data_IF_192072903087
#
_entry.id   IF_192072903087
#
_cell.length_a   1.000
_cell.length_b   1.000
_cell.length_c   1.000
_cell.angle_alpha   90.00
_cell.angle_beta   90.00
_cell.angle_gamma   90.00
#
_symmetry.space_group_name_H-M   'P 1'
#
loop_
_entity.id
_entity.type
_entity.pdbx_description
1 polymer ?
#
# COMPACT_ATOMS: atom_id res chain seq x y z
N UNK A 1 -9.90 1.39 -40.33
CA UNK A 1 -10.22 0.07 -39.51
C UNK A 1 -8.78 0.56 -38.32
N UNK A 2 -9.14 1.28 -37.53
CA UNK A 2 -8.11 1.51 -36.69
C UNK A 2 -7.44 0.87 -35.38
N UNK A 3 -6.56 -0.19 -35.74
CA UNK A 3 -6.29 -1.73 -35.40
C UNK A 3 -5.58 -0.97 -34.42
N UNK A 4 -6.03 -1.29 -32.95
CA UNK A 4 -5.47 -0.70 -31.97
C UNK A 4 -4.26 -1.69 -31.36
N UNK A 5 -2.98 -2.03 -31.77
CA UNK A 5 -2.21 -2.45 -31.42
C UNK A 5 -1.76 -2.06 -29.61
N UNK A 6 -1.47 -3.17 -28.69
CA UNK A 6 -1.65 -2.47 -27.74
C UNK A 6 -0.08 -1.95 -27.51
N UNK A 7 0.37 -1.41 -27.57
CA UNK A 7 2.00 -0.89 -27.74
C UNK A 7 2.86 -1.85 -26.38
N UNK A 8 2.65 -2.94 -26.10
CA UNK A 8 3.18 -3.94 -25.55
C UNK A 8 3.57 -4.72 -26.49
N UNK A 9 2.97 -4.80 -27.74
CA UNK A 9 3.02 -6.00 -28.56
C UNK A 9 4.18 -5.55 -29.19
N UNK A 10 4.52 -3.98 -29.16
CA UNK A 10 5.46 -3.60 -30.66
C UNK A 10 7.15 -4.03 -29.93
N UNK A 11 7.32 -3.94 -29.02
CA UNK A 11 8.56 -3.72 -28.16
C UNK A 11 9.30 -4.79 -28.42
N UNK A 12 9.29 -6.17 -28.30
CA UNK A 12 9.45 -7.76 -28.50
C UNK A 12 10.01 -7.45 -30.39
N UNK A 13 8.98 -6.79 -31.03
CA UNK A 13 9.75 -7.06 -32.66
C UNK A 13 11.02 -6.10 -32.67
N UNK A 14 10.81 -4.69 -31.99
CA UNK A 14 11.24 -3.82 -32.51
C UNK A 14 12.93 -4.29 -31.64
N UNK A 15 13.24 -4.99 -30.64
CA UNK A 15 14.15 -5.85 -30.18
C UNK A 15 14.84 -6.87 -31.21
N UNK A 16 14.11 -8.01 -31.71
CA UNK A 16 14.54 -8.55 -32.66
C UNK A 16 15.17 -7.95 -34.01
N UNK A 17 14.49 -6.99 -34.37
CA UNK A 17 14.88 -5.76 -35.33
C UNK A 17 16.44 -5.07 -34.99
N UNK A 18 16.19 -4.73 -33.92
CA UNK A 18 17.55 -4.30 -33.55
C UNK A 18 18.52 -4.70 -33.54
N UNK A 19 18.52 -6.45 -33.00
CA UNK A 19 19.31 -7.53 -32.58
C UNK A 19 19.44 -8.07 -34.47
N UNK A 20 18.78 -8.04 -35.22
CA UNK A 20 18.96 -8.15 -36.60
C UNK A 20 20.28 -7.18 -37.25
N UNK A 21 19.69 -6.47 -37.06
CA UNK A 21 20.97 -4.86 -37.31
C UNK A 21 22.23 -4.95 -36.32
N UNK A 22 22.14 -5.20 -35.42
CA UNK A 22 23.05 -5.19 -34.66
C UNK A 22 23.21 -4.32 -33.88
N UNK A 23 22.63 -2.84 -33.74
CA UNK A 23 22.63 -1.96 -33.14
C UNK A 23 22.44 -1.60 -31.20
N UNK A 24 23.53 -1.92 -31.50
CA UNK A 24 23.81 -2.79 -29.67
C UNK A 24 23.43 -1.12 -28.53
N UNK A 25 23.44 0.03 -29.26
CA UNK A 25 22.32 0.93 -28.36
C UNK A 25 21.27 1.15 -28.14
N UNK A 26 20.48 0.56 -29.33
CA UNK A 26 19.31 0.43 -29.46
C UNK A 26 18.68 -0.92 -29.00
N UNK A 27 19.43 -1.79 -28.57
CA UNK A 27 19.19 -3.43 -28.18
C UNK A 27 19.13 -2.92 -26.53
N UNK A 28 19.87 -1.99 -26.15
CA UNK A 28 19.99 -1.43 -24.45
C UNK A 28 19.00 -1.08 -24.57
N UNK A 29 18.67 0.00 -25.32
CA UNK A 29 17.86 1.22 -24.46
C UNK A 29 16.32 -0.13 -24.49
N UNK A 30 16.17 -0.64 -25.53
CA UNK A 30 14.91 -1.29 -25.52
C UNK A 30 14.45 -2.56 -24.66
N UNK A 31 15.78 -2.76 -24.27
CA UNK A 31 15.77 -3.80 -22.85
C UNK A 31 15.39 -3.31 -21.58
N UNK A 32 15.94 -2.26 -21.47
CA UNK A 32 15.73 -0.97 -20.26
C UNK A 32 13.99 -1.09 -20.43
N UNK A 33 13.92 -0.42 -20.90
CA UNK A 33 12.48 -0.01 -21.87
C UNK A 33 11.53 -1.39 -20.94
N UNK A 34 11.36 -2.11 -21.99
CA UNK A 34 11.21 -3.87 -21.22
C UNK A 34 11.16 -4.01 -19.93
N UNK A 35 11.87 -3.90 -19.18
CA UNK A 35 12.47 -3.86 -17.60
C UNK A 35 11.79 -3.27 -16.86
N UNK A 36 11.67 -1.94 -17.42
CA UNK A 36 10.94 -0.76 -16.63
C UNK A 36 9.75 -1.01 -17.10
N UNK A 37 9.07 -1.45 -17.91
CA UNK A 37 7.30 -1.59 -18.25
C UNK A 37 6.88 -2.73 -17.45
N UNK A 38 8.04 -3.92 -17.17
CA UNK A 38 8.11 -5.78 -16.17
C UNK A 38 7.92 -5.18 -14.75
N UNK A 39 8.92 -3.83 -14.00
CA UNK A 39 8.74 -3.73 -13.02
C UNK A 39 7.87 -2.66 -12.39
N UNK A 40 7.09 -1.83 -13.48
CA UNK A 40 5.58 -1.20 -13.19
C UNK A 40 4.65 -2.15 -13.14
N UNK A 41 4.47 -3.27 -14.03
CA UNK A 41 3.51 -4.21 -14.00
C UNK A 41 3.71 -5.19 -13.20
N UNK A 42 5.00 -5.64 -12.20
CA UNK A 42 5.02 -6.43 -11.28
C UNK A 42 4.78 -5.97 -9.91
N UNK A 43 3.92 -4.45 -10.03
CA UNK A 43 3.74 -4.31 -8.89
C UNK A 43 3.15 -5.10 -8.54
N UNK A 44 2.86 -6.24 -7.14
CA UNK A 44 2.16 -6.84 -6.83
C UNK A 44 1.03 -6.04 -6.18
N UNK A 45 -0.17 -6.51 -6.50
CA UNK A 45 -1.06 -6.29 -5.25
C UNK A 45 -1.07 -5.80 -4.07
N UNK A 46 -1.18 -4.25 -3.85
CA UNK A 46 -1.01 -3.77 -2.28
C UNK A 46 -1.32 -4.44 -1.39
N UNK A 47 -0.79 -5.20 -0.08
CA UNK A 47 -1.28 -6.07 0.41
C UNK A 47 -1.76 -4.53 2.28
N UNK A 48 -3.35 -4.54 1.88
CA UNK A 48 -3.76 -4.29 2.61
C UNK A 48 -3.26 -5.11 4.43
N UNK A 49 -2.94 -3.87 5.47
CA UNK A 49 -2.89 -5.21 6.85
C UNK A 49 -3.99 -3.88 7.91
N UNK A 50 -5.27 -5.01 8.49
CA UNK A 50 -5.75 -3.84 9.48
C UNK A 50 -5.59 -4.67 10.71
N UNK A 51 -5.93 -3.34 11.62
CA UNK A 51 -6.27 -3.38 12.93
C UNK A 51 -6.90 -2.60 13.52
N UNK A 52 -8.26 -2.84 14.45
CA UNK A 52 -9.31 -2.70 15.38
C UNK A 52 -8.52 -2.28 16.94
N UNK A 53 -8.93 -0.80 16.80
CA UNK A 53 -8.62 -0.64 18.23
C UNK A 53 -9.65 0.28 19.15
N UNK A 54 -9.80 -0.34 20.61
CA UNK A 54 -10.34 -0.19 21.57
C UNK A 54 -10.51 0.81 22.12
N UNK A 55 -11.28 1.91 22.10
CA UNK A 55 -11.07 3.63 23.00
C UNK A 55 -12.52 3.67 23.67
N UNK A 56 -12.51 4.30 24.65
CA UNK A 56 -13.24 5.13 25.17
C UNK A 56 -14.09 6.51 24.31
N UNK A 57 -14.99 6.78 24.94
CA UNK A 57 -15.36 8.42 23.86
C UNK A 57 -14.51 9.64 24.41
N UNK A 58 -14.33 9.16 25.37
CA UNK A 58 -13.27 10.91 25.83
C UNK A 58 -12.36 10.73 25.17
N UNK A 59 -11.34 9.15 24.94
CA UNK A 59 -10.02 9.34 24.74
C UNK A 59 -10.13 9.35 23.08
N UNK A 60 -11.37 8.94 22.51
CA UNK A 60 -11.16 8.88 20.73
C UNK A 60 -10.54 9.25 20.22
N UNK A 61 -10.66 10.87 20.26
CA UNK A 61 -9.80 12.07 19.95
C UNK A 61 -8.53 12.25 19.79
N UNK A 62 -8.02 12.02 20.89
CA UNK A 62 -6.81 11.43 21.31
C UNK A 62 -6.07 10.60 20.53
N UNK A 63 -7.30 9.72 20.57
CA UNK A 63 -6.06 8.24 19.68
C UNK A 63 -6.34 8.44 18.73
N UNK A 64 -6.91 9.08 18.04
CA UNK A 64 -6.92 9.17 16.13
C UNK A 64 -6.04 10.01 15.88
N UNK A 65 -5.93 10.95 16.62
CA UNK A 65 -4.73 12.29 16.67
C UNK A 65 -2.98 11.91 16.73
N UNK A 66 -3.14 11.13 17.68
CA UNK A 66 -2.08 10.03 17.70
C UNK A 66 -1.50 8.96 17.18
N UNK A 67 -2.36 8.67 16.24
CA UNK A 67 -2.21 7.24 15.58
C UNK A 67 -1.00 7.96 14.41
N UNK A 68 -0.04 6.92 14.57
CA UNK A 68 1.24 6.60 14.05
C UNK A 68 0.97 7.33 12.28
N UNK A 69 1.96 7.84 11.82
CA UNK A 69 2.34 8.07 10.52
C UNK A 69 1.88 6.89 9.50
N UNK A 70 0.75 7.11 8.60
CA UNK A 70 0.97 5.64 7.71
C UNK A 70 -0.52 4.66 7.95
N UNK A 71 -1.15 4.82 9.22
CA UNK A 71 -2.57 4.62 9.62
C UNK A 71 -3.87 5.09 8.88
N UNK A 72 -4.13 4.40 7.86
CA UNK A 72 -5.57 4.94 7.73
C UNK A 72 -6.80 4.63 8.48
N UNK A 73 -7.77 5.88 8.49
CA UNK A 73 -8.78 5.39 9.77
C UNK A 73 -10.06 4.87 8.41
N UNK A 74 -10.21 3.76 8.42
CA UNK A 74 -11.36 2.85 7.55
C UNK A 74 -13.25 3.14 8.09
N UNK A 75 -12.99 2.62 9.35
CA UNK A 75 -14.42 2.82 10.54
C UNK A 75 -14.12 3.22 11.71
N UNK A 76 -15.61 3.72 12.10
CA UNK A 76 -15.85 4.06 13.76
C UNK A 76 -16.79 2.78 13.97
N UNK A 77 -16.79 2.02 14.61
CA UNK A 77 -18.09 1.13 15.51
C UNK A 77 -18.50 1.44 16.79
N UNK A 78 -20.07 2.27 17.05
CA UNK A 78 -20.11 2.66 18.42
C UNK A 78 -20.52 0.82 19.05
N UNK A 79 -19.98 0.45 20.20
CA UNK A 79 -20.20 -0.73 20.95
C UNK A 79 -20.44 -0.62 22.40
N UNK A 80 -22.11 0.52 22.55
CA UNK A 80 -22.49 0.80 23.69
C UNK A 80 -22.96 -0.51 24.74
N UNK A 81 -22.60 -0.28 26.11
CA UNK A 81 -23.63 -1.27 27.08
C UNK A 81 -25.28 -1.30 26.63
N UNK A 82 -25.32 -2.64 26.00
CA UNK A 82 -27.01 -2.85 25.93
C UNK A 82 -27.96 -2.81 27.39
N UNK A 83 -26.87 -3.06 28.72
CA UNK A 83 -27.77 -2.74 30.03
C UNK A 83 -26.82 -2.18 31.01
N UNK A 84 -26.58 -0.98 31.60
CA UNK A 84 -26.29 0.21 32.69
C UNK A 84 -27.34 0.58 33.00
N UNK A 85 -27.83 0.07 34.01
CA UNK A 85 -28.72 0.33 35.06
C UNK A 85 -28.03 1.51 36.03
N UNK A 86 -27.44 2.55 36.18
CA UNK A 86 -26.94 3.55 36.91
C UNK A 86 -25.24 4.00 37.09
N UNK A 87 -24.79 3.89 35.73
CA UNK A 87 -23.61 4.42 35.98
C UNK A 87 -23.42 5.10 34.16
N UNK A 88 -23.32 6.44 34.17
CA UNK A 88 -22.55 7.17 33.21
C UNK A 88 -22.02 6.60 31.99
N UNK A 89 -22.32 5.48 31.47
CA UNK A 89 -22.10 4.67 30.27
C UNK A 89 -20.80 5.40 29.39
N UNK A 90 -19.62 5.13 29.63
CA UNK A 90 -18.81 5.66 28.68
C UNK A 90 -18.74 4.77 27.63
N UNK A 91 -19.36 5.35 26.59
CA UNK A 91 -19.71 4.86 25.73
C UNK A 91 -18.49 4.10 24.24
N UNK A 92 -18.11 3.44 24.42
CA UNK A 92 -17.22 2.55 24.09
C UNK A 92 -17.28 2.52 22.34
N UNK A 93 -15.69 2.45 21.38
CA UNK A 93 -15.55 2.42 20.40
C UNK A 93 -14.69 1.84 19.97
N UNK A 94 -14.57 0.94 18.76
CA UNK A 94 -14.05 0.14 17.96
C UNK A 94 -13.89 0.70 16.61
N UNK A 95 -12.12 1.33 16.74
CA UNK A 95 -11.35 2.25 15.72
C UNK A 95 -10.78 0.74 14.34
N UNK A 96 -11.33 0.84 13.40
CA UNK A 96 -11.25 0.16 12.57
C UNK A 96 -9.99 0.67 11.32
N UNK A 97 -8.93 0.57 11.30
CA UNK A 97 -7.61 1.22 10.42
C UNK A 97 -7.02 0.59 9.65
N UNK A 98 -6.43 0.55 8.48
CA UNK A 98 -5.93 0.06 7.63
C UNK A 98 -4.42 0.37 7.54
N UNK A 99 -3.36 -0.01 7.19
CA UNK A 99 -1.88 0.22 6.80
C UNK A 99 -1.86 -0.20 5.34
N UNK A 100 -1.18 0.28 4.21
CA UNK A 100 -0.89 0.07 2.91
C UNK A 100 0.38 -0.64 2.76
N UNK A 101 0.81 -2.32 2.63
CA UNK A 101 1.91 -2.37 2.63
C UNK A 101 2.58 -2.51 1.11
N UNK A 102 3.57 -1.59 0.67
CA UNK A 102 4.43 -1.46 -0.05
C UNK A 102 5.03 -2.68 -0.14
N UNK A 103 5.08 -3.30 -1.08
CA UNK A 103 6.16 -4.70 -1.03
C UNK A 103 6.65 -3.87 -2.16
N UNK A 104 8.15 -2.98 -1.61
CA UNK A 104 9.09 -2.88 -2.66
C UNK A 104 10.08 -4.28 -2.77
N UNK A 105 10.08 -4.70 -3.89
CA UNK A 105 10.83 -5.78 -4.13
C UNK A 105 12.14 -5.79 -3.99
N UNK A 106 12.92 -5.03 -3.09
CA UNK A 106 13.72 -5.21 -1.98
C UNK A 106 14.00 -4.77 -0.98
N UNK A 107 14.30 -5.48 -0.16
CA UNK A 107 13.87 -4.93 1.47
C UNK A 107 15.30 -4.16 1.49
N UNK A 108 15.06 -2.77 1.96
CA UNK A 108 15.93 -1.59 2.85
C UNK A 108 14.83 -1.20 3.58
N UNK A 109 13.92 -1.03 4.29
CA UNK A 109 13.63 -0.39 5.59
C UNK A 109 13.21 -1.79 6.68
N UNK A 110 13.33 -1.63 7.64
CA UNK A 110 13.21 -1.87 8.92
C UNK A 110 12.97 -0.15 9.75
N UNK A 111 12.22 -0.39 9.79
CA UNK A 111 12.10 1.50 10.69
C UNK A 111 12.62 0.40 12.07
N UNK A 112 13.39 1.11 12.55
CA UNK A 112 13.89 0.90 14.10
C UNK A 112 12.75 1.33 14.64
N UNK A 113 12.24 0.04 15.86
CA UNK A 113 10.96 0.95 16.35
C UNK A 113 11.62 1.13 17.69
N UNK A 114 11.60 2.68 18.19
CA UNK A 114 12.17 3.08 19.34
C UNK A 114 11.89 2.61 20.34
N UNK A 115 12.68 1.81 20.76
CA UNK A 115 12.82 0.93 22.13
C UNK A 115 13.34 2.45 23.40
N UNK A 116 12.17 3.07 23.66
CA UNK A 116 11.91 3.69 24.96
C UNK A 116 12.52 3.27 26.01
N UNK A 117 13.67 3.06 26.33
CA UNK A 117 14.59 2.55 27.90
C UNK A 117 14.17 3.35 29.08
N UNK A 118 13.36 2.82 29.77
CA UNK A 118 13.45 3.82 31.31
C UNK A 118 14.71 3.50 31.72
#
# INVERSE_FOLDING_TARGET
GYTLFPKNVLIPGVLEEAEFYNITSLIKLVKDKIRERDSKISQVPVKHVYRVLQCQEEELTQMVSTMSDGWKFEQLVSIGSSYNYGNEDQAEFLCVVSKELHNTPYGTTSEPSEKAKV
#
